data_IF_610182008172
#
_entry.id   IF_610182008172
#
_cell.length_a   1.000
_cell.length_b   1.000
_cell.length_c   1.000
_cell.angle_alpha   90.00
_cell.angle_beta   90.00
_cell.angle_gamma   90.00
#
_symmetry.space_group_name_H-M   'P 1'
#
loop_
_entity.id
_entity.type
_entity.pdbx_description
1 polymer ?
#
# COMPACT_ATOMS: atom_id res chain seq x y z
N UNK A 1 -2.74 76.72 -47.84
CA UNK A 1 -2.84 75.27 -47.57
C UNK A 1 -1.76 74.67 -46.76
N UNK A 2 -0.48 74.66 -46.42
CA UNK A 2 0.88 74.08 -46.04
C UNK A 2 0.36 72.49 -45.78
N UNK A 3 1.07 72.02 -46.75
CA UNK A 3 1.18 70.65 -47.14
C UNK A 3 2.19 69.78 -46.05
N UNK A 4 2.02 69.47 -44.95
CA UNK A 4 3.27 68.61 -44.26
C UNK A 4 4.15 67.66 -44.97
N UNK A 5 5.10 67.72 -44.94
CA UNK A 5 6.15 66.91 -45.34
C UNK A 5 6.52 65.65 -44.98
N UNK A 6 6.24 64.47 -44.94
CA UNK A 6 6.47 63.29 -44.76
C UNK A 6 8.18 63.38 -44.01
N UNK A 7 8.43 62.98 -42.76
CA UNK A 7 10.07 62.78 -42.85
C UNK A 7 10.24 61.29 -42.98
N UNK A 8 11.08 60.67 -43.59
CA UNK A 8 11.57 59.34 -44.00
C UNK A 8 12.66 59.52 -43.50
N UNK A 9 12.56 57.82 -42.30
CA UNK A 9 14.03 57.65 -41.85
C UNK A 9 14.75 56.84 -42.43
N UNK A 10 15.99 57.13 -42.73
CA UNK A 10 17.20 55.88 -43.67
C UNK A 10 17.83 55.17 -42.47
N UNK A 11 17.16 54.35 -42.05
CA UNK A 11 18.07 53.41 -41.43
C UNK A 11 19.62 52.60 -42.63
N UNK A 12 20.80 53.40 -41.72
CA UNK A 12 21.70 52.61 -42.73
C UNK A 12 21.80 51.11 -42.49
N UNK A 13 22.20 50.45 -43.72
CA UNK A 13 22.36 49.41 -44.29
C UNK A 13 22.87 48.19 -43.55
N UNK A 14 23.84 48.77 -42.87
CA UNK A 14 24.66 47.82 -41.73
C UNK A 14 23.64 48.02 -40.63
N UNK A 15 23.20 48.29 -40.03
CA UNK A 15 22.30 48.67 -38.68
C UNK A 15 20.81 47.27 -39.09
N UNK A 16 20.41 47.47 -40.59
CA UNK A 16 19.62 46.60 -40.88
C UNK A 16 19.81 44.92 -40.66
N UNK A 17 21.30 45.31 -41.88
CA UNK A 17 21.64 43.75 -41.53
C UNK A 17 22.17 42.85 -40.52
N UNK A 18 22.42 43.90 -38.88
CA UNK A 18 22.66 43.22 -37.97
C UNK A 18 21.52 42.92 -37.06
N UNK A 19 20.36 44.05 -37.18
CA UNK A 19 19.29 43.16 -36.77
C UNK A 19 18.52 41.88 -37.21
N UNK A 20 19.01 42.27 -38.27
CA UNK A 20 18.38 40.41 -39.14
C UNK A 20 19.44 39.39 -38.64
N UNK A 21 20.60 39.58 -38.20
CA UNK A 21 21.69 38.35 -37.66
C UNK A 21 21.37 38.32 -36.21
N UNK A 22 20.86 39.15 -35.63
CA UNK A 22 20.67 39.05 -34.52
C UNK A 22 19.17 38.13 -33.94
N UNK A 23 17.93 38.67 -35.02
CA UNK A 23 17.07 38.09 -34.87
C UNK A 23 17.20 36.25 -35.29
N UNK A 24 17.55 35.92 -36.25
CA UNK A 24 18.14 34.68 -36.51
C UNK A 24 18.90 33.66 -35.30
N UNK A 25 19.70 34.35 -34.90
CA UNK A 25 20.17 34.05 -33.50
C UNK A 25 19.64 33.68 -32.81
N UNK A 26 18.57 34.47 -32.27
CA UNK A 26 17.45 33.91 -31.30
C UNK A 26 16.58 33.14 -31.95
N UNK A 27 16.20 32.86 -32.58
CA UNK A 27 15.39 32.09 -33.73
C UNK A 27 16.54 30.74 -33.24
N UNK A 28 17.17 30.54 -33.82
CA UNK A 28 18.36 29.32 -33.37
C UNK A 28 17.97 28.67 -32.44
N UNK A 29 18.52 30.00 -31.31
CA UNK A 29 18.59 29.65 -29.58
C UNK A 29 17.34 28.86 -29.20
N UNK A 30 16.29 29.60 -29.63
CA UNK A 30 15.04 29.48 -29.18
C UNK A 30 14.82 27.81 -29.56
N UNK A 31 14.80 27.74 -30.73
CA UNK A 31 14.81 26.14 -31.89
C UNK A 31 15.66 25.22 -31.16
N UNK A 32 16.76 25.02 -30.30
CA UNK A 32 17.58 24.92 -29.89
C UNK A 32 17.25 24.30 -28.19
N UNK A 33 16.40 25.27 -27.45
CA UNK A 33 16.09 25.33 -26.21
C UNK A 33 15.01 24.08 -26.38
N UNK A 34 13.97 24.53 -27.11
CA UNK A 34 12.86 24.05 -27.50
C UNK A 34 13.24 22.56 -28.04
N UNK A 35 14.22 22.54 -28.85
CA UNK A 35 14.43 20.74 -28.73
C UNK A 35 15.01 19.94 -27.56
N UNK A 36 15.72 20.85 -26.94
CA UNK A 36 16.14 20.05 -25.44
C UNK A 36 14.99 19.98 -24.82
N UNK A 37 13.74 21.30 -24.36
CA UNK A 37 12.94 20.95 -23.39
C UNK A 37 11.84 20.29 -23.82
N UNK A 38 11.73 19.83 -24.94
CA UNK A 38 10.81 18.47 -25.64
C UNK A 38 11.49 17.21 -25.21
N UNK A 39 12.85 17.03 -25.50
CA UNK A 39 13.51 15.86 -25.44
C UNK A 39 13.68 15.47 -23.97
N UNK A 40 13.66 16.24 -23.00
CA UNK A 40 13.99 15.97 -21.71
C UNK A 40 12.43 15.98 -20.90
N UNK A 41 11.07 16.25 -21.75
CA UNK A 41 9.95 16.15 -21.57
C UNK A 41 9.18 14.97 -21.84
N UNK A 42 9.97 13.95 -23.30
CA UNK A 42 9.71 12.92 -23.38
C UNK A 42 10.71 11.68 -22.58
N UNK A 43 11.50 12.37 -22.19
CA UNK A 43 12.17 11.47 -21.17
C UNK A 43 11.82 10.81 -19.83
N UNK A 44 10.97 12.10 -19.46
CA UNK A 44 9.94 12.00 -18.53
C UNK A 44 9.11 11.52 -18.35
N UNK A 45 8.33 11.51 -19.62
CA UNK A 45 7.17 10.66 -19.83
C UNK A 45 7.29 9.37 -20.94
N UNK A 46 8.78 8.95 -20.71
CA UNK A 46 9.08 7.71 -21.01
C UNK A 46 8.29 6.32 -19.54
N UNK A 47 7.67 5.39 -20.16
CA UNK A 47 7.04 4.81 -18.98
C UNK A 47 8.10 3.72 -18.40
N UNK A 48 8.32 4.60 -17.11
CA UNK A 48 9.60 3.66 -16.41
C UNK A 48 8.91 2.15 -16.21
N UNK A 49 9.86 1.36 -16.59
CA UNK A 49 9.52 -0.16 -15.90
C UNK A 49 8.81 -0.36 -15.16
N UNK A 50 8.18 -1.26 -14.63
CA UNK A 50 7.55 -1.44 -13.13
C UNK A 50 8.09 -2.95 -13.48
N UNK A 51 8.78 -3.05 -11.87
CA UNK A 51 9.36 -4.83 -11.42
C UNK A 51 8.14 -5.50 -10.63
N UNK A 52 7.64 -6.97 -10.78
CA UNK A 52 7.19 -7.77 -10.05
C UNK A 52 8.14 -8.05 -8.93
N UNK A 53 7.73 -7.96 -7.59
CA UNK A 53 8.87 -8.50 -6.76
C UNK A 53 8.07 -9.78 -5.53
N UNK A 54 8.22 -10.53 -6.07
CA UNK A 54 7.99 -12.17 -5.39
C UNK A 54 8.65 -12.51 -4.40
N UNK A 55 7.92 -13.32 -3.31
CA UNK A 55 8.57 -14.10 -2.18
C UNK A 55 9.00 -15.73 -2.29
N UNK A 56 8.79 -16.21 -3.43
CA UNK A 56 8.90 -17.42 -3.87
C UNK A 56 9.93 -18.48 -3.62
N UNK A 57 10.73 -17.86 -3.40
CA UNK A 57 12.11 -18.25 -2.82
C UNK A 57 12.41 -18.49 -1.21
N UNK A 58 11.63 -18.18 -0.45
CA UNK A 58 11.34 -18.54 0.92
C UNK A 58 10.91 -19.80 1.02
N UNK A 59 12.11 -19.99 2.22
CA UNK A 59 11.50 -21.93 2.81
C UNK A 59 11.62 -21.90 4.26
N UNK A 60 10.65 -22.85 4.67
CA UNK A 60 10.11 -22.85 6.28
C UNK A 60 11.68 -23.65 6.54
N UNK A 61 11.94 -23.27 7.81
CA UNK A 61 12.66 -23.64 8.78
C UNK A 61 11.98 -24.83 9.81
N UNK A 62 10.43 -24.63 10.20
CA UNK A 62 9.35 -25.21 10.78
C UNK A 62 9.28 -26.33 10.73
N UNK A 63 10.28 -27.31 12.00
CA UNK A 63 10.33 -28.77 11.63
C UNK A 63 9.07 -29.68 12.48
N UNK A 64 8.15 -28.21 13.23
CA UNK A 64 6.96 -29.19 14.02
C UNK A 64 6.06 -28.33 13.13
N UNK A 65 5.05 -28.90 12.45
CA UNK A 65 3.86 -28.19 11.63
C UNK A 65 3.14 -27.77 13.03
N UNK A 66 2.69 -28.79 13.87
CA UNK A 66 1.51 -28.49 15.10
C UNK A 66 1.92 -26.95 15.95
N UNK A 67 3.06 -26.20 15.47
CA UNK A 67 3.35 -25.16 16.08
C UNK A 67 3.69 -24.11 15.44
N UNK A 68 3.15 -24.48 13.84
CA UNK A 68 2.84 -23.31 12.94
C UNK A 68 2.01 -21.82 13.67
N UNK A 69 2.61 -20.61 13.41
CA UNK A 69 1.90 -19.81 13.59
C UNK A 69 0.09 -19.22 12.87
N UNK A 70 0.26 -19.96 11.80
CA UNK A 70 -0.86 -19.64 10.71
C UNK A 70 -1.76 -21.19 11.49
N UNK A 71 -1.50 -22.20 11.41
CA UNK A 71 -2.83 -23.42 10.87
C UNK A 71 -2.10 -24.62 12.15
N UNK A 72 -1.47 -24.09 13.11
CA UNK A 72 -0.53 -24.92 14.37
C UNK A 72 -1.59 -24.10 15.54
N UNK A 73 -0.69 -24.45 16.73
CA UNK A 73 -1.68 -23.97 18.36
C UNK A 73 -0.19 -23.69 19.01
N UNK A 74 0.15 -22.53 18.53
CA UNK A 74 1.54 -21.65 19.38
C UNK A 74 0.99 -20.78 20.40
N UNK A 75 1.30 -20.83 21.68
CA UNK A 75 1.21 -19.89 22.43
C UNK A 75 1.46 -18.47 21.99
N UNK A 76 2.33 -18.32 21.20
CA UNK A 76 2.58 -17.05 20.89
C UNK A 76 1.84 -16.58 19.93
N UNK A 77 1.72 -17.55 18.88
CA UNK A 77 0.20 -16.86 17.50
C UNK A 77 -0.92 -16.21 17.55
N UNK A 78 -1.39 -17.14 19.25
CA UNK A 78 -2.99 -16.74 19.52
C UNK A 78 -3.60 -17.58 18.22
N UNK A 79 -3.52 -17.96 17.23
CA UNK A 79 -4.32 -18.30 15.96
C UNK A 79 -5.11 -19.24 16.34
N UNK A 80 -5.63 -20.28 17.31
CA UNK A 80 -6.03 -20.98 17.71
C UNK A 80 -7.01 -20.12 17.97
N UNK A 81 -7.20 -19.43 18.43
CA UNK A 81 -8.26 -18.74 19.97
C UNK A 81 -8.93 -17.97 18.76
N UNK A 82 -8.10 -17.14 17.31
CA UNK A 82 -8.59 -16.27 16.40
C UNK A 82 -9.70 -17.59 15.49
N UNK A 83 -9.11 -18.34 14.98
CA UNK A 83 -9.79 -19.61 14.14
C UNK A 83 -11.22 -19.95 14.73
N UNK A 84 -11.82 -19.52 15.95
CA UNK A 84 -13.02 -19.92 16.46
C UNK A 84 -14.08 -18.89 16.04
N UNK A 85 -13.56 -17.68 15.71
CA UNK A 85 -14.30 -16.63 15.06
C UNK A 85 -14.71 -16.75 13.74
N UNK A 86 -15.53 -16.40 13.27
CA UNK A 86 -16.19 -16.53 11.89
C UNK A 86 -16.03 -15.56 11.06
N UNK A 87 -15.17 -14.15 11.49
CA UNK A 87 -15.09 -13.15 10.78
C UNK A 87 -13.09 -12.75 10.38
N UNK A 88 -12.89 -11.74 9.69
CA UNK A 88 -11.85 -11.55 9.30
C UNK A 88 -10.91 -10.66 10.07
N UNK A 89 -9.21 -10.85 10.15
CA UNK A 89 -8.86 -9.68 10.80
C UNK A 89 -7.20 -9.44 10.00
N UNK A 90 -6.31 -8.97 10.63
CA UNK A 90 -5.19 -8.57 10.36
C UNK A 90 -3.99 -8.78 10.81
N UNK A 91 -3.36 -9.17 10.38
CA UNK A 91 -2.34 -9.89 10.79
C UNK A 91 -0.40 -8.84 10.59
N UNK A 92 -0.01 -8.51 11.77
CA UNK A 92 1.54 -7.86 11.48
C UNK A 92 2.23 -9.01 11.88
N UNK A 93 3.28 -9.17 10.16
CA UNK A 93 4.45 -10.10 10.04
C UNK A 93 5.50 -10.24 10.53
N UNK A 94 5.99 -9.26 11.66
CA UNK A 94 7.13 -9.42 12.53
C UNK A 94 7.10 -9.86 13.12
N UNK A 95 6.34 -9.36 14.04
CA UNK A 95 5.76 -10.04 15.67
C UNK A 95 4.72 -11.19 15.81
N UNK A 96 4.34 -11.78 14.46
CA UNK A 96 2.81 -12.24 14.52
C UNK A 96 1.75 -11.72 14.96
N UNK A 97 1.82 -10.27 15.48
CA UNK A 97 0.73 -9.78 16.29
C UNK A 97 -0.62 -9.67 15.32
N UNK A 98 -1.81 -10.51 15.86
CA UNK A 98 -3.50 -10.97 15.07
C UNK A 98 -4.32 -9.64 16.10
N UNK A 99 -4.65 -8.74 15.02
CA UNK A 99 -5.58 -7.68 15.69
C UNK A 99 -6.80 -8.79 14.54
N UNK A 100 -8.16 -8.32 15.44
CA UNK A 100 -9.38 -8.68 14.75
C UNK A 100 -10.41 -7.65 14.42
N UNK A 101 -10.69 -7.40 13.17
CA UNK A 101 -11.65 -6.88 13.20
C UNK A 101 -13.33 -6.79 14.19
N UNK A 102 -13.38 -5.69 14.84
CA UNK A 102 -14.77 -6.26 15.85
C UNK A 102 -15.59 -5.95 15.24
N UNK A 103 -15.98 -6.30 14.10
CA UNK A 103 -17.37 -6.66 13.24
C UNK A 103 -18.42 -7.29 13.94
N UNK A 104 -17.83 -8.38 14.55
CA UNK A 104 -19.72 -9.44 15.27
C UNK A 104 -18.91 -9.25 16.63
N UNK A 105 -19.80 -9.59 17.40
CA UNK A 105 -19.64 -10.01 18.98
C UNK A 105 -19.35 -11.80 18.95
N UNK A 106 -18.01 -12.09 19.76
CA UNK A 106 -18.37 -13.82 20.26
C UNK A 106 -18.03 -13.73 21.45
N UNK A 107 -18.69 -15.17 21.80
CA UNK A 107 -18.65 -15.68 23.49
C UNK A 107 -16.93 -15.83 23.43
N UNK A 108 -16.53 -16.66 24.35
CA UNK A 108 -15.13 -17.07 24.89
C UNK A 108 -14.66 -18.39 24.15
N UNK A 109 -15.84 -19.30 23.55
CA UNK A 109 -16.11 -20.41 23.08
C UNK A 109 -15.84 -20.20 20.84
N UNK A 110 -16.64 -19.15 20.35
CA UNK A 110 -16.19 -18.64 19.24
C UNK A 110 -17.86 -18.40 19.25
N UNK A 111 -18.71 -18.59 19.59
CA UNK A 111 -20.17 -18.61 19.22
C UNK A 111 -20.72 -17.02 19.11
N UNK A 112 -21.31 -16.93 18.17
CA UNK A 112 -21.51 -15.58 17.88
C UNK A 112 -23.08 -14.84 18.93
N UNK A 113 -22.69 -14.13 19.14
CA UNK A 113 -23.36 -13.07 20.10
C UNK A 113 -24.47 -11.81 19.31
N UNK A 114 -25.47 -13.19 19.02
CA UNK A 114 -26.29 -11.81 17.89
C UNK A 114 -27.39 -10.78 18.88
N UNK A 115 -27.39 -9.62 18.02
CA UNK A 115 -27.88 -8.69 18.67
C UNK A 115 -27.18 -7.60 19.71
N UNK A 116 -26.03 -8.02 19.89
CA UNK A 116 -24.74 -7.12 20.69
C UNK A 116 -24.98 -5.91 19.92
N UNK A 117 -25.08 -4.70 20.57
CA UNK A 117 -24.97 -2.98 20.78
C UNK A 117 -24.02 -2.83 21.49
N UNK A 118 -22.71 -2.71 20.88
CA UNK A 118 -21.30 -2.49 21.85
C UNK A 118 -20.36 -1.56 20.45
N UNK A 119 -19.82 -0.42 20.59
CA UNK A 119 -18.65 -0.28 20.18
C UNK A 119 -17.64 0.06 21.20
N UNK A 120 -16.43 -0.48 20.68
CA UNK A 120 -15.19 -0.66 21.19
C UNK A 120 -14.06 -0.03 20.61
N UNK A 121 -12.92 0.48 21.54
CA UNK A 121 -12.45 1.11 20.91
C UNK A 121 -10.32 0.47 21.81
N UNK A 122 -9.99 0.17 20.94
CA UNK A 122 -8.67 -0.57 21.37
C UNK A 122 -7.21 0.43 20.80
N UNK A 123 -6.17 0.56 21.47
CA UNK A 123 -4.95 1.34 21.12
C UNK A 123 -3.68 0.10 22.01
N UNK A 124 -2.85 0.33 21.06
CA UNK A 124 -1.69 -0.46 21.64
C UNK A 124 -0.66 -0.44 20.62
N UNK A 125 0.47 -0.58 21.31
CA UNK A 125 1.83 -0.72 20.54
C UNK A 125 2.69 -2.16 20.98
N UNK A 126 2.95 -2.79 19.84
CA UNK A 126 3.74 -4.27 19.86
C UNK A 126 5.18 -4.26 20.36
N UNK A 127 5.56 -2.87 19.89
CA UNK A 127 7.33 -2.50 19.55
C UNK A 127 7.48 -2.53 18.23
N UNK A 128 6.74 -3.26 17.84
CA UNK A 128 6.94 -3.04 16.38
C UNK A 128 5.74 -2.38 15.32
N UNK A 129 4.78 -2.33 15.96
CA UNK A 129 3.94 -1.25 15.32
C UNK A 129 2.95 -1.21 16.21
N UNK A 130 2.32 0.42 15.92
CA UNK A 130 1.41 1.26 16.83
C UNK A 130 0.30 0.69 16.10
N UNK A 131 -1.19 0.71 16.87
CA UNK A 131 -2.33 0.74 16.25
C UNK A 131 -3.26 1.40 16.77
N UNK A 132 -4.65 1.81 16.15
CA UNK A 132 -6.08 1.95 16.97
C UNK A 132 -6.92 1.25 16.09
N UNK A 133 -7.93 0.06 16.96
CA UNK A 133 -8.81 -0.39 16.06
C UNK A 133 -9.98 0.06 17.04
N UNK A 134 -11.18 0.06 16.14
CA UNK A 134 -12.97 0.52 16.28
C UNK A 134 -13.78 -0.52 15.84
N UNK A 135 -14.66 -0.38 16.43
CA UNK A 135 -15.71 -1.67 16.01
C UNK A 135 -17.09 -1.15 16.37
N UNK A 136 -18.04 -1.22 15.53
CA UNK A 136 -19.65 -1.01 16.07
C UNK A 136 -20.33 -2.35 15.22
N UNK A 137 -20.28 -3.15 16.45
CA UNK A 137 -20.50 -4.46 16.42
C UNK A 137 -22.20 -4.43 15.65
N UNK A 138 -22.77 -3.68 15.97
CA UNK A 138 -24.27 -3.16 15.66
C UNK A 138 -24.46 -2.74 14.12
N UNK A 139 -23.45 -2.28 13.52
CA UNK A 139 -23.41 -1.80 12.04
C UNK A 139 -22.58 -3.32 11.27
N UNK A 140 -21.71 -3.92 12.07
CA UNK A 140 -21.41 -4.65 11.38
C UNK A 140 -19.92 -3.85 10.91
N UNK A 141 -19.33 -2.99 11.39
CA UNK A 141 -18.46 -1.89 10.69
C UNK A 141 -17.22 -1.82 11.46
N UNK A 142 -15.92 -1.69 11.12
CA UNK A 142 -14.82 -1.77 11.72
C UNK A 142 -13.44 -1.11 11.03
N UNK A 143 -12.96 -0.52 12.07
CA UNK A 143 -11.97 0.29 11.32
C UNK A 143 -10.40 -0.22 12.18
N UNK A 144 -9.20 -0.07 11.34
CA UNK A 144 -8.20 -0.52 11.96
C UNK A 144 -7.04 0.32 11.44
N UNK A 145 -6.20 1.29 12.20
CA UNK A 145 -5.22 2.03 11.64
C UNK A 145 -3.70 1.86 12.74
N UNK A 146 -2.80 1.35 11.43
CA UNK A 146 -1.17 0.71 12.04
C UNK A 146 0.04 2.16 11.19
N UNK A 147 0.48 2.39 12.46
CA UNK A 147 1.06 3.56 11.93
C UNK A 147 3.36 2.80 12.16
N UNK A 148 3.09 2.58 10.91
CA UNK A 148 4.55 1.48 10.82
C UNK A 148 6.15 2.31 11.17
N UNK A 149 7.18 2.04 12.02
CA UNK A 149 8.14 2.76 11.87
C UNK A 149 8.83 3.51 10.74
N UNK A 150 9.20 3.84 10.88
CA UNK A 150 10.17 4.43 9.72
C UNK A 150 11.24 3.63 9.33
N UNK A 151 11.29 3.34 7.53
CA UNK A 151 12.16 2.41 7.15
C UNK A 151 11.90 1.36 7.47
N UNK A 152 10.08 0.66 7.42
CA UNK A 152 10.15 -0.53 8.39
C UNK A 152 9.96 -1.74 7.04
N UNK A 153 10.86 -2.86 7.74
CA UNK A 153 11.47 -3.83 6.66
C UNK A 153 10.91 -5.14 7.23
N UNK A 154 10.60 -6.27 6.02
CA UNK A 154 10.24 -7.17 6.11
C UNK A 154 11.02 -8.30 6.92
N UNK A 155 10.73 -9.00 8.23
CA UNK A 155 11.53 -9.83 8.66
C UNK A 155 11.29 -11.28 8.31
N UNK A 156 12.34 -11.44 7.46
CA UNK A 156 11.97 -12.95 6.65
C UNK A 156 12.29 -13.98 6.94
N UNK A 157 13.49 -13.87 8.37
CA UNK A 157 13.41 -15.02 9.33
C UNK A 157 12.32 -15.41 10.20
N UNK A 158 11.56 -14.20 10.70
CA UNK A 158 10.58 -14.27 11.47
C UNK A 158 9.06 -15.11 10.82
N UNK A 159 8.61 -15.09 9.55
CA UNK A 159 8.01 -16.10 8.52
C UNK A 159 8.53 -17.83 8.53
N UNK A 160 10.10 -17.66 8.08
CA UNK A 160 10.58 -18.59 7.65
C UNK A 160 10.85 -19.59 8.94
N UNK A 161 11.11 -19.24 10.08
CA UNK A 161 11.15 -20.05 11.30
C UNK A 161 9.87 -20.44 11.88
N UNK A 162 8.49 -19.64 11.73
CA UNK A 162 7.44 -19.97 12.69
C UNK A 162 6.49 -20.82 11.56
N UNK A 163 6.36 -20.56 10.46
CA UNK A 163 5.18 -20.82 9.38
C UNK A 163 5.92 -22.35 8.38
N UNK A 164 4.88 -23.21 8.64
CA UNK A 164 5.09 -24.26 7.55
C UNK A 164 5.15 -23.63 6.02
N UNK A 165 5.69 -24.58 5.53
CA UNK A 165 5.87 -24.12 3.59
C UNK A 165 4.03 -24.33 3.30
N UNK A 166 3.50 -24.10 3.64
CA UNK A 166 2.14 -24.06 2.77
C UNK A 166 1.49 -22.66 3.47
N UNK A 167 1.84 -22.56 4.87
CA UNK A 167 1.55 -21.45 5.31
C UNK A 167 2.49 -20.17 4.89
N UNK A 168 3.57 -20.14 4.82
CA UNK A 168 4.46 -19.40 4.32
C UNK A 168 4.35 -19.08 2.46
N UNK A 169 3.66 -19.86 1.90
CA UNK A 169 3.73 -19.78 0.44
C UNK A 169 2.12 -18.65 0.46
N UNK A 170 1.24 -19.07 1.35
CA UNK A 170 0.33 -18.13 1.42
C UNK A 170 0.91 -16.68 1.60
N UNK A 171 1.29 -16.73 2.75
CA UNK A 171 1.62 -14.98 3.19
C UNK A 171 2.89 -14.41 2.09
N UNK A 172 4.08 -15.42 1.68
CA UNK A 172 4.78 -14.70 0.24
C UNK A 172 3.95 -14.34 -0.61
N UNK A 173 2.87 -15.21 -1.28
CA UNK A 173 1.69 -14.44 -2.62
C UNK A 173 1.23 -12.84 -1.72
N UNK A 174 0.22 -13.00 -0.91
CA UNK A 174 0.20 -11.46 -0.20
C UNK A 174 1.16 -10.76 -0.17
N UNK A 175 2.44 -10.94 0.08
CA UNK A 175 3.50 -9.59 0.15
C UNK A 175 3.99 -9.26 -1.34
N UNK A 176 3.56 -10.06 -2.39
CA UNK A 176 4.03 -9.13 -3.55
C UNK A 176 3.58 -8.19 -4.13
N UNK A 177 4.72 -7.66 -4.50
CA UNK A 177 4.44 -6.02 -4.50
C UNK A 177 4.91 -5.04 -6.04
N UNK A 178 4.56 -4.20 -6.45
CA UNK A 178 4.78 -3.64 -7.82
C UNK A 178 5.97 -2.59 -7.46
N UNK A 179 6.93 -2.45 -7.95
CA UNK A 179 8.14 -1.06 -7.72
C UNK A 179 8.14 -0.82 -8.92
N UNK A 180 9.01 0.59 -9.35
CA UNK A 180 9.83 0.92 -10.31
C UNK A 180 11.27 0.89 -9.99
N UNK A 181 12.11 0.76 -10.81
CA UNK A 181 13.67 0.49 -10.90
C UNK A 181 14.17 1.36 -9.61
N UNK A 182 13.98 3.27 -9.94
CA UNK A 182 14.29 3.86 -8.98
C UNK A 182 13.70 4.15 -7.75
N UNK A 183 12.66 3.43 -7.26
CA UNK A 183 12.10 3.86 -6.16
C UNK A 183 12.39 2.38 -5.09
N UNK A 184 12.58 3.42 -3.94
CA UNK A 184 13.05 2.99 -2.75
C UNK A 184 11.76 2.53 -1.83
N UNK A 185 11.23 1.26 -2.65
CA UNK A 185 9.76 0.60 -1.83
C UNK A 185 9.86 -0.66 -1.82
N UNK A 186 9.82 -1.05 -0.09
CA UNK A 186 9.74 -2.26 0.66
C UNK A 186 8.26 -2.87 0.68
N UNK A 187 7.91 -3.88 0.72
CA UNK A 187 6.73 -4.43 1.00
C UNK A 187 6.20 -4.26 2.56
N UNK A 188 5.03 -3.75 2.74
CA UNK A 188 4.36 -3.66 3.68
C UNK A 188 3.94 -4.96 4.69
N UNK A 189 4.79 -5.10 5.88
CA UNK A 189 4.97 -6.09 6.44
C UNK A 189 3.56 -6.45 7.12
N UNK A 190 2.47 -6.65 6.50
CA UNK A 190 1.18 -6.39 7.05
C UNK A 190 0.07 -7.24 6.12
N UNK A 191 -0.86 -7.97 6.54
CA UNK A 191 -1.65 -8.96 5.92
C UNK A 191 -3.10 -9.10 6.05
N UNK A 192 -3.83 -9.28 5.53
CA UNK A 192 -5.27 -9.83 5.77
C UNK A 192 -5.45 -10.89 6.10
N UNK A 193 -6.06 -11.78 7.02
CA UNK A 193 -6.99 -13.00 6.93
C UNK A 193 -8.11 -13.10 7.43
N UNK A 194 -8.93 -14.38 6.62
CA UNK A 194 -10.09 -14.90 6.60
C UNK A 194 -9.54 -15.74 7.73
N UNK A 195 -9.91 -15.94 9.42
CA UNK A 195 -9.93 -16.77 10.32
C UNK A 195 -10.61 -17.93 10.33
N UNK A 196 -11.75 -18.13 9.60
CA UNK A 196 -12.45 -19.68 9.24
C UNK A 196 -11.37 -20.20 8.01
N UNK A 197 -10.93 -19.37 6.97
CA UNK A 197 -10.55 -20.24 5.93
C UNK A 197 -9.20 -20.63 6.29
N UNK A 198 -8.56 -19.38 6.78
CA UNK A 198 -6.88 -19.35 6.66
C UNK A 198 -6.32 -18.96 5.25
N UNK A 199 -6.75 -18.41 4.95
CA UNK A 199 -6.68 -17.87 3.47
C UNK A 199 -6.33 -16.28 4.19
N UNK A 200 -4.99 -15.46 3.44
CA UNK A 200 -3.94 -14.37 3.34
C UNK A 200 -4.56 -13.79 2.32
N UNK A 201 -4.46 -12.59 2.36
CA UNK A 201 -4.84 -11.79 1.55
C UNK A 201 -3.90 -10.35 1.58
N UNK A 202 -3.73 -9.82 0.29
CA UNK A 202 -2.98 -8.71 -0.14
C UNK A 202 -3.18 -7.43 1.00
N UNK A 203 -2.09 -6.96 1.56
CA UNK A 203 -2.37 -5.35 2.06
C UNK A 203 -1.39 -4.14 1.76
N UNK A 204 -0.88 -4.31 0.54
CA UNK A 204 -0.15 -3.62 -0.19
C UNK A 204 -0.82 -2.95 -1.22
N UNK A 205 0.20 -1.92 -0.92
CA UNK A 205 -0.24 -0.26 -1.64
C UNK A 205 -1.28 -0.13 -3.20
N UNK A 206 -1.41 -1.77 -3.84
CA UNK A 206 -1.48 -1.80 -5.49
C UNK A 206 -3.21 -2.33 -4.63
N UNK A 207 -4.08 -2.64 -3.95
CA UNK A 207 -5.26 -2.72 -3.56
C UNK A 207 -5.56 -1.55 -2.34
N UNK A 208 -6.77 -1.08 -3.38
CA UNK A 208 -7.87 -0.11 -2.67
C UNK A 208 -8.55 -0.92 -2.09
N UNK A 209 -9.24 -1.77 -2.22
CA UNK A 209 -10.29 -2.55 -1.41
C UNK A 209 -10.37 -4.00 -1.70
N UNK A 210 -11.20 -4.88 -1.05
CA UNK A 210 -11.37 -6.20 -1.69
C UNK A 210 -12.50 -7.21 -0.89
N UNK A 211 -12.52 -7.93 -1.25
CA UNK A 211 -13.99 -8.85 -0.88
C UNK A 211 -13.75 -10.32 -0.08
N UNK A 212 -13.74 -10.75 0.94
CA UNK A 212 -13.38 -11.60 1.63
C UNK A 212 -14.68 -12.05 2.25
N UNK A 213 -15.14 -13.16 1.30
CA UNK A 213 -16.14 -13.91 1.58
C UNK A 213 -17.32 -12.62 1.91
N UNK A 214 -17.87 -12.28 2.85
CA UNK A 214 -18.91 -11.27 3.40
C UNK A 214 -18.75 -10.07 3.74
N UNK A 215 -17.11 -9.78 3.65
CA UNK A 215 -16.08 -8.61 4.23
C UNK A 215 -15.90 -8.20 3.23
N UNK A 216 -16.47 -6.61 3.38
CA UNK A 216 -16.04 -6.01 2.53
C UNK A 216 -14.71 -4.97 2.91
N UNK A 217 -13.19 -5.12 2.70
CA UNK A 217 -12.49 -4.17 2.95
C UNK A 217 -12.30 -2.98 2.08
N UNK A 218 -11.90 -1.84 2.75
CA UNK A 218 -11.25 -0.67 2.07
C UNK A 218 -9.86 -0.52 2.77
N UNK A 219 -9.12 0.11 2.16
CA UNK A 219 -7.26 0.29 2.25
C UNK A 219 -7.30 1.02 2.04
N UNK A 220 -6.53 2.26 2.81
CA UNK A 220 -5.57 3.68 2.80
C UNK A 220 -4.09 3.85 2.89
N UNK A 221 -3.71 4.35 2.33
CA UNK A 221 -1.82 3.60 2.57
C UNK A 221 -1.87 5.60 2.61
N UNK A 222 -0.91 5.84 3.63
CA UNK A 222 -0.14 7.18 3.82
C UNK A 222 1.55 7.28 4.17
N UNK A 223 1.52 7.85 4.33
CA UNK A 223 3.33 7.68 4.46
C UNK A 223 3.89 6.99 5.18
N UNK A 224 3.43 6.78 6.17
CA UNK A 224 4.20 5.69 7.06
C UNK A 224 2.50 4.71 7.98
N UNK A 225 1.47 4.99 7.59
CA UNK A 225 0.11 4.22 7.80
C UNK A 225 -0.56 3.89 7.43
N UNK A 226 -1.16 2.94 7.56
CA UNK A 226 -2.20 2.03 6.82
C UNK A 226 -3.18 1.80 7.66
N UNK A 227 -4.46 2.53 7.12
CA UNK A 227 -5.88 2.51 7.60
C UNK A 227 -6.85 1.74 6.71
N UNK A 228 -7.36 0.71 7.14
CA UNK A 228 -8.58 -0.43 7.04
C UNK A 228 -9.62 -0.51 7.26
N UNK A 229 -10.67 -0.04 6.50
CA UNK A 229 -11.73 -0.02 6.89
C UNK A 229 -12.87 -1.19 6.52
N UNK A 230 -13.06 -2.13 7.39
CA UNK A 230 -14.01 -3.67 6.90
C UNK A 230 -15.88 -3.32 7.11
N UNK A 231 -16.54 -3.81 6.42
CA UNK A 231 -17.81 -3.79 6.39
C UNK A 231 -18.43 -4.94 6.13
N UNK A 232 -19.21 -5.53 7.05
CA UNK A 232 -19.97 -6.86 7.02
C UNK A 232 -21.68 -6.52 6.19
N UNK A 233 -21.11 -7.36 4.80
CA UNK A 233 -21.95 -7.42 3.73
C UNK A 233 -22.14 -8.55 3.31
N UNK A 234 -23.45 -9.47 3.40
CA UNK A 234 -23.64 -10.58 3.48
C UNK A 234 -24.54 -10.55 2.17
N UNK A 235 -24.70 -11.96 1.57
CA UNK A 235 -24.75 -12.48 0.06
C UNK A 235 -26.54 -11.93 0.27
N UNK A 236 -27.53 -11.40 -0.39
CA UNK A 236 -29.12 -11.13 -0.79
C UNK A 236 -29.42 -12.62 -0.90
#
# INVERSE_FOLDING_TARGET
>A
MHEKRKKYYHIRKDLFWCTILLAISFLIGYAIHHRIFLTHSLKADAPKERTEITFDDLQSNLKDISTCYLCGSSDYSMMDYYRKFDTVGLISLNDWYVLNFQLKAYDENGNEIPNKTSSNVLFGNTGEITYSSHGDVSRGMAEIDITLPENYKLNKRNLTDHLCQSCLDKVAASLEYWKYEDEKKEPIPLCLVDFKTLDIYSLQDYYQSIFIRDYYVEMDFKDNSVETKTFYLPER
#
